data_IF_190944922130
#
_entry.id   IF_190944922130
#
_cell.length_a   1.000
_cell.length_b   1.000
_cell.length_c   1.000
_cell.angle_alpha   90.00
_cell.angle_beta   90.00
_cell.angle_gamma   90.00
#
_symmetry.space_group_name_H-M   'P 1'
#
loop_
_entity.id
_entity.type
_entity.pdbx_description
1 polymer ?
#
# COMPACT_ATOMS: atom_id res chain seq x y z
N UNK A 1 12.42 3.01 41.59
CA UNK A 1 11.11 2.82 41.41
C UNK A 1 10.94 4.87 41.15
N UNK A 2 10.71 4.55 39.79
CA UNK A 2 9.62 4.16 38.74
C UNK A 2 9.79 4.74 37.10
N UNK A 3 9.63 3.14 36.85
CA UNK A 3 9.78 2.85 35.34
C UNK A 3 8.46 3.57 34.72
N UNK A 4 9.08 4.68 33.78
CA UNK A 4 8.28 5.56 32.75
C UNK A 4 8.01 4.23 31.84
N UNK A 5 6.78 4.19 31.33
CA UNK A 5 6.70 3.41 29.80
C UNK A 5 6.93 3.78 29.09
N UNK A 6 8.22 3.94 28.02
CA UNK A 6 8.55 3.64 26.98
C UNK A 6 7.39 3.21 26.07
N UNK A 7 6.88 4.17 25.26
CA UNK A 7 6.15 3.58 23.39
C UNK A 7 5.69 4.44 23.23
N UNK A 8 5.30 5.89 22.92
CA UNK A 8 5.16 6.50 22.03
C UNK A 8 5.87 6.71 20.74
N UNK A 9 5.25 5.30 19.65
CA UNK A 9 5.16 5.69 18.91
C UNK A 9 4.90 7.00 17.80
N UNK A 10 5.73 7.52 17.65
CA UNK A 10 5.85 8.51 16.69
C UNK A 10 4.78 8.87 16.26
N UNK A 11 3.54 9.25 15.90
CA UNK A 11 2.39 9.49 14.99
C UNK A 11 2.85 10.49 13.77
N UNK A 12 2.98 10.24 12.32
CA UNK A 12 3.42 10.79 11.52
C UNK A 12 2.58 11.62 11.45
N UNK A 13 2.73 13.37 11.05
CA UNK A 13 1.96 14.25 10.67
C UNK A 13 0.98 13.53 9.62
N UNK A 14 -0.75 14.06 10.08
CA UNK A 14 -1.15 14.00 9.06
C UNK A 14 -1.62 14.82 7.74
N UNK A 15 -1.20 14.23 6.45
CA UNK A 15 -1.19 15.09 5.27
C UNK A 15 -2.66 15.71 5.14
N UNK A 16 -3.99 14.83 5.38
CA UNK A 16 -5.40 15.27 5.17
C UNK A 16 -6.04 14.36 6.39
N UNK A 17 -7.42 15.15 6.62
CA UNK A 17 -8.29 14.17 7.18
C UNK A 17 -9.16 15.24 7.08
N UNK A 18 -10.76 14.12 6.83
CA UNK A 18 -12.35 14.40 6.55
C UNK A 18 -12.73 13.30 6.54
N UNK A 19 -14.20 13.55 6.95
CA UNK A 19 -15.37 12.64 6.72
C UNK A 19 -15.55 12.06 5.64
N UNK A 20 -15.26 11.06 5.12
CA UNK A 20 -15.67 10.40 4.05
C UNK A 20 -17.29 8.86 4.12
N UNK A 21 -17.54 8.76 3.62
CA UNK A 21 -18.66 7.47 3.53
C UNK A 21 -17.72 5.91 3.20
N UNK A 22 -17.47 5.22 4.58
CA UNK A 22 -16.98 3.84 3.44
C UNK A 22 -17.98 3.12 4.30
N UNK A 23 -18.57 2.34 3.16
CA UNK A 23 -19.74 0.97 3.26
C UNK A 23 -20.90 1.64 3.56
N UNK A 24 -21.30 3.09 3.33
CA UNK A 24 -22.75 3.64 3.66
C UNK A 24 -22.57 4.18 4.75
N UNK A 25 -21.18 4.34 5.94
CA UNK A 25 -21.36 4.90 7.16
C UNK A 25 -20.23 5.84 7.35
N UNK A 26 -20.48 6.87 7.49
CA UNK A 26 -19.59 8.29 7.53
C UNK A 26 -18.54 8.30 8.91
N UNK A 27 -17.43 8.00 8.12
CA UNK A 27 -16.17 7.61 8.89
C UNK A 27 -15.14 8.21 9.12
N UNK A 28 -14.35 9.33 9.93
CA UNK A 28 -13.02 9.90 9.47
C UNK A 28 -11.92 9.17 8.71
N UNK A 29 -11.59 9.67 7.60
CA UNK A 29 -10.62 9.16 7.30
C UNK A 29 -8.88 10.05 7.33
N UNK A 30 -7.88 9.64 8.12
CA UNK A 30 -6.89 10.21 7.85
C UNK A 30 -5.44 9.88 6.82
N UNK A 31 -5.10 10.58 5.97
CA UNK A 31 -3.84 10.58 5.47
C UNK A 31 -3.00 11.06 6.16
N UNK A 32 -1.71 10.12 6.44
CA UNK A 32 -0.35 10.36 7.06
C UNK A 32 0.56 10.83 6.46
N UNK A 33 1.42 11.23 6.26
CA UNK A 33 3.32 11.75 6.35
C UNK A 33 3.53 10.68 5.53
N UNK A 34 3.85 9.49 6.23
CA UNK A 34 4.12 8.01 5.94
C UNK A 34 3.41 7.29 4.77
N UNK A 35 2.51 7.93 4.52
CA UNK A 35 0.94 6.98 3.42
C UNK A 35 0.25 6.27 4.25
N UNK A 36 -0.02 6.24 5.31
CA UNK A 36 -0.57 5.59 5.63
C UNK A 36 -2.15 6.01 5.65
N UNK A 37 -3.52 5.08 5.43
CA UNK A 37 -4.60 5.43 5.33
C UNK A 37 -5.14 4.91 6.51
N UNK A 38 -5.55 5.93 7.84
CA UNK A 38 -5.79 5.25 8.99
C UNK A 38 -7.74 5.81 9.72
N UNK A 39 -8.49 5.07 9.37
CA UNK A 39 -9.61 4.88 9.90
C UNK A 39 -10.42 4.04 11.06
N UNK A 40 -11.57 4.64 11.42
CA UNK A 40 -12.08 4.11 12.77
C UNK A 40 -13.27 3.38 12.26
N UNK A 41 -12.91 1.59 12.19
CA UNK A 41 -14.74 1.10 11.64
C UNK A 41 -15.70 1.18 12.59
N UNK A 42 -17.19 1.64 12.54
CA UNK A 42 -18.01 2.06 13.58
C UNK A 42 -18.11 0.53 14.24
N UNK A 43 -18.28 0.55 15.34
CA UNK A 43 -18.39 -0.56 16.04
C UNK A 43 -16.92 -1.59 16.62
N UNK A 44 -15.92 -1.26 16.06
CA UNK A 44 -14.54 -1.67 16.31
C UNK A 44 -13.41 -0.56 16.87
N UNK A 45 -13.09 -0.71 18.40
CA UNK A 45 -11.70 -0.10 18.83
C UNK A 45 -10.78 -0.12 18.43
N UNK A 46 -10.74 -0.87 17.05
CA UNK A 46 -9.22 -1.02 16.34
C UNK A 46 -9.48 -0.37 15.26
N UNK A 47 -8.27 0.69 15.01
CA UNK A 47 -8.22 1.40 13.98
C UNK A 47 -7.43 0.33 13.02
N UNK A 48 -8.22 0.18 11.98
CA UNK A 48 -7.27 0.16 10.64
C UNK A 48 -6.52 0.76 9.82
N UNK A 49 -5.23 0.06 9.50
CA UNK A 49 -4.33 0.97 9.13
C UNK A 49 -3.55 0.27 8.08
N UNK A 50 -4.18 1.60 6.96
CA UNK A 50 -3.37 0.27 5.45
C UNK A 50 -1.95 1.34 5.53
N UNK A 51 -0.84 0.33 5.22
CA UNK A 51 0.45 0.74 5.22
C UNK A 51 1.17 1.66 4.23
N UNK A 52 1.04 1.52 3.17
CA UNK A 52 1.76 1.78 1.95
C UNK A 52 0.44 1.95 1.17
N UNK A 53 0.10 3.15 0.30
CA UNK A 53 -0.52 3.80 -0.69
C UNK A 53 0.21 3.34 -1.83
N UNK A 54 -0.37 2.56 -2.70
CA UNK A 54 0.29 2.00 -4.00
C UNK A 54 -0.08 2.71 -5.56
N UNK A 55 -1.68 3.19 -5.43
CA UNK A 55 -2.06 3.67 -6.56
C UNK A 55 -3.92 4.11 -5.97
N UNK A 56 -4.10 4.87 -7.19
CA UNK A 56 -5.64 5.14 -6.18
C UNK A 56 -6.36 5.65 -8.01
N UNK A 57 -7.47 4.98 -8.40
CA UNK A 57 -8.40 5.87 -9.05
C UNK A 57 -9.75 5.59 -8.54
N UNK A 58 -10.20 6.94 -9.16
CA UNK A 58 -11.59 7.26 -8.80
C UNK A 58 -12.61 6.81 -10.43
N UNK A 59 -13.27 6.32 -9.37
CA UNK A 59 -14.85 5.57 -9.88
C UNK A 59 -16.02 6.30 -9.99
N UNK A 60 -16.18 7.60 -10.60
CA UNK A 60 -17.48 8.29 -10.30
C UNK A 60 -17.17 8.99 -9.19
N UNK A 61 -17.66 9.10 -7.96
CA UNK A 61 -17.84 9.57 -6.72
C UNK A 61 -17.28 8.99 -5.67
N UNK A 62 -16.77 7.39 -6.07
CA UNK A 62 -16.01 6.51 -5.33
C UNK A 62 -14.38 6.85 -5.61
N UNK A 63 -13.41 6.62 -4.48
CA UNK A 63 -12.05 6.29 -4.93
C UNK A 63 -11.58 5.57 -4.45
N UNK A 64 -10.78 4.32 -4.82
CA UNK A 64 -10.57 3.33 -4.73
C UNK A 64 -8.86 3.18 -5.06
N UNK A 65 -8.64 3.22 -2.88
CA UNK A 65 -7.08 2.88 -2.98
C UNK A 65 -6.35 2.03 -3.26
N UNK A 66 -5.58 1.42 -4.28
CA UNK A 66 -4.36 0.20 -3.77
C UNK A 66 -3.62 -0.03 -2.98
N UNK A 67 -3.46 -0.36 -2.01
CA UNK A 67 -3.08 -0.66 -0.95
C UNK A 67 -2.63 -2.03 -0.38
N UNK A 68 -1.13 -2.04 0.66
CA UNK A 68 -1.12 -3.18 1.21
C UNK A 68 -1.15 -3.17 2.71
N UNK A 69 -1.50 -4.06 3.18
CA UNK A 69 -1.65 -4.53 4.66
C UNK A 69 -0.75 -5.60 4.55
N UNK A 70 -0.24 -5.18 6.05
CA UNK A 70 0.62 -6.34 6.87
C UNK A 70 -0.45 -7.27 7.17
N UNK A 71 0.15 -8.39 7.30
CA UNK A 71 -0.75 -9.43 8.45
C UNK A 71 -0.16 -9.47 9.23
N UNK A 72 -0.64 -9.76 10.33
CA UNK A 72 0.02 -9.92 11.82
C UNK A 72 0.44 -11.29 12.13
N UNK A 73 1.54 -11.98 11.59
CA UNK A 73 1.71 -13.01 12.01
C UNK A 73 1.74 -13.79 12.65
N UNK A 74 1.53 -15.12 12.90
CA UNK A 74 1.32 -16.19 13.79
C UNK A 74 2.30 -16.67 14.18
N UNK A 75 2.92 -17.03 15.45
CA UNK A 75 3.91 -17.48 16.11
C UNK A 75 4.09 -18.95 15.25
N UNK A 76 4.97 -19.38 14.52
CA UNK A 76 6.21 -20.65 14.71
C UNK A 76 7.40 -20.37 13.84
N UNK A 77 8.04 -21.09 13.80
CA UNK A 77 9.47 -20.88 13.43
C UNK A 77 9.73 -21.22 11.46
N UNK A 78 10.53 -20.67 11.15
CA UNK A 78 11.13 -21.23 9.50
C UNK A 78 10.60 -20.03 8.39
N UNK A 79 11.45 -19.20 8.40
CA UNK A 79 11.86 -18.39 6.83
C UNK A 79 10.03 -17.91 6.46
N UNK A 80 9.85 -16.35 6.75
CA UNK A 80 9.91 -15.31 5.41
C UNK A 80 9.04 -13.69 6.08
N UNK A 81 10.09 -12.58 5.77
CA UNK A 81 9.74 -11.34 6.30
C UNK A 81 7.66 -11.27 5.72
N UNK A 82 7.54 -10.26 6.50
CA UNK A 82 5.97 -10.34 6.81
C UNK A 82 4.83 -10.43 5.72
N UNK A 83 3.48 -11.43 5.91
CA UNK A 83 2.99 -11.48 5.11
C UNK A 83 2.50 -10.12 4.46
N UNK A 84 2.47 -9.69 3.43
CA UNK A 84 2.09 -8.78 3.15
C UNK A 84 0.51 -9.00 1.97
N UNK A 85 -0.58 -8.74 2.08
CA UNK A 85 -1.48 -8.37 1.34
C UNK A 85 -2.00 -7.41 0.54
N UNK A 86 -2.16 -7.32 -0.53
CA UNK A 86 -2.57 -6.56 -1.59
C UNK A 86 -4.09 -6.22 -1.42
N UNK A 87 -4.53 -4.86 -0.66
CA UNK A 87 -6.28 -4.73 -0.93
C UNK A 87 -6.40 -3.41 -1.46
N UNK A 88 -7.82 -3.38 -1.83
CA UNK A 88 -8.46 -2.08 -1.98
C UNK A 88 -9.24 -1.76 -1.33
N UNK A 89 -8.96 -0.39 -0.81
CA UNK A 89 -9.63 0.39 0.26
C UNK A 89 -10.48 1.34 -0.58
N UNK A 90 -12.24 1.61 -0.64
CA UNK A 90 -12.85 2.17 -1.57
C UNK A 90 -13.65 3.57 -0.13
N UNK A 91 -13.68 4.30 -0.65
CA UNK A 91 -14.27 5.31 -0.10
C UNK A 91 -15.12 6.61 -0.26
N UNK A 92 -16.59 6.95 -0.27
CA UNK A 92 -17.01 8.33 -0.92
C UNK A 92 -17.22 9.40 -0.32
N UNK A 93 -16.19 10.54 -0.92
CA UNK A 93 -16.17 11.92 -0.46
C UNK A 93 -17.39 12.30 -0.21
N UNK A 94 -17.47 13.24 0.87
CA UNK A 94 -19.00 13.90 1.29
C UNK A 94 -19.40 14.87 -0.03
N UNK A 95 -18.69 15.64 -0.60
CA UNK A 95 -18.72 16.82 -1.37
C UNK A 95 -17.44 16.14 -2.84
N UNK A 96 -17.66 17.28 -3.59
CA UNK A 96 -16.81 17.36 -4.80
C UNK A 96 -15.74 17.82 -4.58
N UNK A 97 -15.62 18.73 -3.66
CA UNK A 97 -14.53 19.89 -3.07
C UNK A 97 -13.25 18.70 -2.06
N UNK A 98 -14.24 17.69 -1.43
CA UNK A 98 -13.53 16.67 -0.06
C UNK A 98 -12.97 15.34 -1.34
N UNK A 99 -13.39 15.10 -2.64
CA UNK A 99 -13.21 14.37 -3.44
C UNK A 99 -12.22 14.64 -4.26
N UNK A 100 -11.81 16.04 -4.73
CA UNK A 100 -10.85 16.88 -5.26
C UNK A 100 -9.48 16.92 -4.69
N UNK A 101 -9.90 17.39 -3.42
CA UNK A 101 -8.93 17.71 -1.88
C UNK A 101 -8.28 16.31 -1.83
N UNK A 102 -8.47 14.63 -1.63
CA UNK A 102 -8.14 13.63 -1.65
C UNK A 102 -7.66 13.23 -2.73
N UNK A 103 -7.82 13.49 -4.33
CA UNK A 103 -7.32 13.40 -5.32
C UNK A 103 -5.52 13.84 -5.02
N UNK A 104 -5.83 15.16 -4.86
CA UNK A 104 -4.82 16.10 -4.63
C UNK A 104 -4.20 16.09 -3.66
N UNK A 105 -4.01 15.32 -2.65
CA UNK A 105 -3.21 14.43 -1.52
C UNK A 105 -2.99 13.16 -1.99
N UNK A 106 -3.46 12.42 -2.56
CA UNK A 106 -2.80 11.18 -2.59
C UNK A 106 -2.30 11.73 -3.78
N UNK A 107 -2.61 12.24 -4.77
CA UNK A 107 -1.59 12.46 -6.12
C UNK A 107 -0.23 13.07 -5.77
N UNK A 108 -0.05 14.20 -4.28
CA UNK A 108 1.18 14.79 -4.18
C UNK A 108 1.95 13.40 -3.32
N UNK A 109 0.91 13.07 -2.42
CA UNK A 109 1.73 11.91 -1.52
C UNK A 109 2.83 10.63 -2.59
N UNK A 110 2.02 10.35 -3.80
CA UNK A 110 2.22 9.34 -4.76
C UNK A 110 3.88 9.72 -5.38
N UNK A 111 3.43 11.10 -5.81
CA UNK A 111 4.78 11.79 -6.10
C UNK A 111 6.15 12.27 -5.53
N UNK A 112 5.70 12.30 -4.51
CA UNK A 112 6.61 12.55 -3.46
C UNK A 112 7.20 11.32 -3.01
N UNK A 113 7.00 10.25 -3.47
CA UNK A 113 7.91 8.85 -3.29
C UNK A 113 8.93 8.72 -4.31
N UNK A 114 8.95 9.59 -5.55
CA UNK A 114 9.92 9.65 -6.15
C UNK A 114 10.02 8.15 -6.95
N UNK A 115 8.87 7.77 -7.61
CA UNK A 115 8.56 6.20 -7.93
C UNK A 115 9.13 6.15 -9.58
N UNK A 116 9.97 5.11 -9.83
CA UNK A 116 10.21 5.14 -11.69
C UNK A 116 8.95 4.71 -12.28
N UNK A 117 9.02 5.44 -13.52
CA UNK A 117 7.68 5.26 -14.39
C UNK A 117 7.40 3.96 -15.42
N UNK A 118 9.41 3.56 -15.12
CA UNK A 118 9.88 2.68 -15.96
C UNK A 118 10.81 1.90 -15.38
N UNK A 119 10.52 0.35 -15.22
CA UNK A 119 11.54 -0.09 -15.06
C UNK A 119 12.12 -1.65 -16.15
N UNK A 120 13.20 -1.47 -16.39
CA UNK A 120 13.90 -3.08 -16.95
C UNK A 120 14.24 -3.77 -15.74
N UNK A 121 13.78 -5.46 -15.95
CA UNK A 121 13.86 -5.97 -14.94
C UNK A 121 14.54 -7.48 -15.95
N UNK A 122 15.37 -7.90 -15.21
CA UNK A 122 16.25 -9.18 -16.13
C UNK A 122 15.83 -10.30 -14.30
N UNK A 123 15.18 -11.31 -15.48
CA UNK A 123 14.35 -12.59 -14.11
C UNK A 123 15.14 -13.68 -14.46
N UNK A 124 15.96 -14.46 -13.57
CA UNK A 124 16.77 -15.71 -14.08
C UNK A 124 15.81 -16.45 -13.33
N UNK A 125 14.94 -17.52 -14.53
CA UNK A 125 14.19 -17.93 -13.77
C UNK A 125 14.68 -20.01 -13.55
N UNK A 126 15.86 -20.08 -13.22
CA UNK A 126 16.58 -21.02 -12.58
C UNK A 126 17.12 -20.82 -11.63
N UNK A 127 16.84 -19.36 -10.75
CA UNK A 127 16.74 -19.06 -9.41
C UNK A 127 16.02 -19.49 -8.32
N UNK A 128 15.94 -19.72 -7.16
CA UNK A 128 15.16 -20.09 -6.08
C UNK A 128 14.59 -21.33 -6.36
N UNK A 129 15.09 -22.61 -6.49
CA UNK A 129 14.78 -23.84 -7.30
C UNK A 129 13.96 -23.56 -8.05
N UNK A 130 14.28 -23.11 -9.46
CA UNK A 130 13.22 -22.68 -10.67
C UNK A 130 12.02 -22.07 -10.33
N UNK A 131 11.95 -21.47 -9.52
CA UNK A 131 10.51 -20.78 -9.00
C UNK A 131 10.61 -19.05 -9.05
N UNK A 132 11.59 -18.70 -9.72
CA UNK A 132 11.64 -17.06 -9.56
C UNK A 132 10.72 -16.76 -10.37
N UNK A 133 10.82 -17.51 -12.02
CA UNK A 133 9.52 -16.86 -12.89
C UNK A 133 8.18 -16.98 -12.34
N UNK A 134 7.97 -18.28 -11.36
CA UNK A 134 6.64 -18.14 -10.96
C UNK A 134 6.60 -17.03 -10.21
N UNK A 135 7.55 -17.19 -9.39
CA UNK A 135 7.20 -16.06 -8.34
C UNK A 135 7.27 -14.46 -8.58
N UNK A 136 7.69 -14.24 -9.43
CA UNK A 136 8.24 -13.22 -10.10
C UNK A 136 7.00 -12.32 -10.96
N UNK A 137 5.79 -13.64 -11.51
CA UNK A 137 4.80 -13.08 -12.26
C UNK A 137 3.83 -13.40 -11.81
N UNK A 138 3.57 -14.11 -9.93
CA UNK A 138 2.61 -14.32 -9.52
C UNK A 138 2.45 -13.14 -8.15
N UNK A 139 3.56 -12.85 -7.65
CA UNK A 139 4.04 -12.35 -6.63
C UNK A 139 4.33 -10.70 -6.29
N UNK A 140 5.31 -10.51 -7.30
CA UNK A 140 6.17 -9.48 -7.64
C UNK A 140 5.67 -8.84 -8.72
N UNK A 141 5.66 -8.74 -10.02
CA UNK A 141 4.83 -7.97 -10.90
C UNK A 141 3.42 -7.32 -10.29
N UNK A 142 2.32 -7.79 -10.09
CA UNK A 142 1.09 -7.15 -9.48
C UNK A 142 1.38 -5.80 -8.76
N UNK A 143 2.59 -5.71 -7.90
CA UNK A 143 2.99 -4.93 -7.01
C UNK A 143 3.68 -3.44 -7.63
N UNK A 144 3.84 -3.89 -8.86
CA UNK A 144 4.55 -2.55 -9.63
C UNK A 144 3.71 -2.25 -10.30
N UNK A 145 2.28 -3.21 -10.74
CA UNK A 145 1.42 -2.67 -11.72
C UNK A 145 0.27 -2.01 -10.94
N UNK A 146 0.70 -2.69 -9.54
CA UNK A 146 -0.55 -1.89 -8.68
C UNK A 146 -0.10 -0.55 -8.16
N UNK A 147 1.15 -0.10 -8.57
CA UNK A 147 2.06 1.09 -8.26
C UNK A 147 2.18 1.95 -9.44
N UNK A 148 1.33 1.74 -10.25
CA UNK A 148 1.77 2.16 -11.89
C UNK A 148 2.86 2.49 -12.67
N UNK A 149 4.15 1.06 -12.19
CA UNK A 149 5.15 1.35 -12.93
C UNK A 149 5.04 0.24 -14.08
N UNK A 150 5.44 0.61 -15.23
CA UNK A 150 5.96 -0.39 -16.63
C UNK A 150 6.91 -1.40 -16.77
N UNK A 151 6.60 -2.75 -16.40
CA UNK A 151 7.97 -3.56 -16.59
C UNK A 151 8.22 -3.93 -18.17
N UNK A 152 9.51 -3.66 -18.48
CA UNK A 152 10.09 -4.50 -19.42
C UNK A 152 11.20 -5.72 -18.37
N UNK A 153 10.73 -7.22 -18.92
CA UNK A 153 11.25 -7.94 -18.61
C UNK A 153 11.82 -8.86 -19.50
N UNK A 154 13.19 -9.07 -18.87
CA UNK A 154 14.41 -10.09 -19.92
C UNK A 154 14.23 -10.85 -18.94
N UNK A 155 14.44 -12.46 -19.51
CA UNK A 155 14.18 -13.75 -18.99
C UNK A 155 16.37 -14.21 -18.97
N UNK A 156 16.98 -14.54 -18.10
CA UNK A 156 18.45 -14.44 -18.33
C UNK A 156 18.54 -15.96 -18.74
N UNK A 157 19.53 -16.32 -19.34
CA UNK A 157 19.60 -17.88 -19.92
C UNK A 157 20.49 -18.58 -19.24
N UNK A 158 21.64 -18.20 -19.01
CA UNK A 158 22.99 -18.54 -17.91
C UNK A 158 23.59 -17.76 -17.62
N UNK A 159 24.46 -18.18 -16.75
CA UNK A 159 25.36 -17.22 -15.87
C UNK A 159 26.13 -16.45 -16.33
N UNK A 160 26.32 -15.33 -15.72
CA UNK A 160 26.82 -14.19 -16.31
C UNK A 160 26.37 -13.04 -17.73
N UNK A 161 24.87 -13.72 -17.70
CA UNK A 161 24.43 -12.82 -18.67
C UNK A 161 24.00 -11.58 -19.31
N UNK A 162 24.04 -11.27 -17.70
CA UNK A 162 23.19 -9.77 -17.47
C UNK A 162 24.21 -8.58 -16.82
#
# INVERSE_FOLDING_TARGET
MDLQPENDQLLSPAITSDRVLINGVVTPLTLTADGELRWTESGRRKSTVSKDVLSFVVEGNTVRVKTLVERRGGICCGESAGDYARKDFVFEPLSDESRNLWCDKLHQHLESLGRPKKLFVFVNPFGGKKSARKIFLEKVKPLFEDADIQLEIQETKYQLHA
#
